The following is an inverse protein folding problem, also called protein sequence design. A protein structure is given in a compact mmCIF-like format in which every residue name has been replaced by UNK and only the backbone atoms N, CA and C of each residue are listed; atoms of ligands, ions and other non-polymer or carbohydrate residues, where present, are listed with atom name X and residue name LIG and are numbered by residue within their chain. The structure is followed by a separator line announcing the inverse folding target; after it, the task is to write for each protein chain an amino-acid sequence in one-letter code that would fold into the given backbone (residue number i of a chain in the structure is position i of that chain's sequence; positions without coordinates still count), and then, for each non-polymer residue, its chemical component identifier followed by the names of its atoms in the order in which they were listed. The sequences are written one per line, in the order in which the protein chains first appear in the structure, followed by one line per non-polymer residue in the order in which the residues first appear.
data_IF_423642082654
#
_entry.id   IF_423642082654
#
_cell.length_a   1.000
_cell.length_b   1.000
_cell.length_c   1.000
_cell.angle_alpha   90.00
_cell.angle_beta   90.00
_cell.angle_gamma   90.00
#
_symmetry.space_group_name_H-M   'P 1'
#
loop_
_entity.id
_entity.type
_entity.pdbx_description
1 polymer ?
#
# COMPACT_ATOMS: atom_id res chain seq x y z
N UNK A 1 -9.13 2.94 4.13
CA UNK A 1 -8.89 2.21 2.75
C UNK A 1 -10.23 2.14 1.57
N UNK A 2 -9.45 2.46 0.26
CA UNK A 2 -9.83 2.58 -1.08
C UNK A 2 -10.10 1.53 -1.83
N UNK A 3 -10.79 1.81 -3.12
CA UNK A 3 -11.42 0.83 -4.13
C UNK A 3 -10.32 1.14 -5.04
N UNK A 4 -9.73 0.56 -6.04
CA UNK A 4 -8.30 0.52 -7.22
C UNK A 4 -9.24 1.71 -7.87
N UNK A 5 -8.36 2.80 -8.25
CA UNK A 5 -8.79 3.46 -8.96
C UNK A 5 -9.52 4.96 -8.73
N UNK A 6 -9.80 5.20 -7.75
CA UNK A 6 -11.29 5.67 -6.46
C UNK A 6 -10.80 7.36 -7.07
N UNK A 7 -9.82 7.54 -7.43
CA UNK A 7 -8.99 9.38 -8.01
C UNK A 7 -10.48 9.78 -8.66
N UNK A 8 -11.11 8.87 -9.62
CA UNK A 8 -12.74 9.65 -10.38
C UNK A 8 -12.14 9.23 -11.82
N UNK A 9 -12.10 7.82 -12.53
CA UNK A 9 -12.35 7.73 -12.96
C UNK A 9 -13.40 8.12 -13.64
N UNK A 10 -14.85 8.23 -12.94
CA UNK A 10 -16.14 7.82 -13.21
C UNK A 10 -16.51 9.49 -12.31
N UNK A 11 -15.78 10.51 -12.30
CA UNK A 11 -16.20 11.46 -11.55
C UNK A 11 -17.57 11.20 -10.50
N UNK A 12 -17.13 11.53 -9.42
CA UNK A 12 -18.41 11.61 -8.01
C UNK A 12 -19.08 10.57 -8.03
N UNK A 13 -19.40 9.08 -8.74
CA UNK A 13 -20.34 8.43 -8.66
C UNK A 13 -19.91 7.39 -7.42
N UNK A 14 -20.63 6.65 -6.83
CA UNK A 14 -21.06 5.42 -6.13
C UNK A 14 -20.07 4.55 -6.45
N UNK A 15 -19.10 4.44 -7.32
CA UNK A 15 -18.05 3.68 -7.81
C UNK A 15 -16.79 3.78 -6.76
N UNK A 16 -17.09 4.83 -5.65
CA UNK A 16 -15.57 5.38 -4.61
C UNK A 16 -15.94 4.53 -3.02
N UNK A 17 -17.11 3.58 -3.54
CA UNK A 17 -17.84 3.54 -1.91
C UNK A 17 -17.68 2.00 -2.10
N UNK A 18 -16.23 1.71 -1.72
CA UNK A 18 -16.08 0.41 -1.27
C UNK A 18 -16.63 -0.01 0.34
N UNK A 19 -16.82 0.79 0.94
CA UNK A 19 -18.43 0.30 2.33
C UNK A 19 -19.42 0.00 1.46
N UNK A 20 -20.10 0.46 0.47
CA UNK A 20 -21.55 0.29 0.12
C UNK A 20 -21.66 -1.32 0.62
N UNK A 21 -22.85 -1.44 0.78
CA UNK A 21 -23.62 -2.66 0.97
C UNK A 21 -24.03 -3.65 -0.21
N UNK A 22 -24.23 -2.77 -1.18
CA UNK A 22 -24.28 -3.57 -2.58
C UNK A 22 -22.63 -4.60 -2.96
N UNK A 23 -21.48 -3.79 -2.54
CA UNK A 23 -20.34 -4.32 -2.43
C UNK A 23 -19.70 -5.81 -1.75
N UNK A 24 -20.84 -6.18 -1.56
CA UNK A 24 -20.46 -7.29 0.25
C UNK A 24 -19.48 -8.32 -0.49
N UNK A 25 -19.72 -8.46 -1.82
CA UNK A 25 -18.73 -9.96 -2.47
C UNK A 25 -17.83 -9.15 -3.17
N UNK A 26 -17.77 -7.81 -3.05
CA UNK A 26 -16.86 -7.21 -4.28
C UNK A 26 -17.34 -7.57 -5.79
N UNK A 27 -18.30 -8.14 -6.33
CA UNK A 27 -18.47 -8.60 -7.41
C UNK A 27 -19.29 -7.63 -8.53
N UNK A 28 -20.36 -6.65 -7.13
CA UNK A 28 -21.02 -6.08 -8.29
C UNK A 28 -20.23 -4.74 -8.98
N UNK A 29 -19.25 -4.39 -8.52
CA UNK A 29 -18.63 -3.36 -9.44
C UNK A 29 -17.28 -3.83 -10.04
N UNK A 30 -16.42 -4.80 -9.41
CA UNK A 30 -15.45 -5.29 -9.92
C UNK A 30 -14.87 -5.15 -11.40
N UNK A 31 -15.72 -5.07 -12.61
CA UNK A 31 -15.54 -4.78 -14.08
C UNK A 31 -15.55 -2.99 -14.31
N UNK A 32 -16.10 -2.90 -13.52
CA UNK A 32 -16.63 -0.52 -13.20
C UNK A 32 -15.65 -0.19 -13.11
N UNK A 33 -14.72 -0.46 -11.81
CA UNK A 33 -14.05 0.19 -10.85
C UNK A 33 -12.74 1.06 -11.51
N UNK A 34 -12.26 1.94 -11.62
CA UNK A 34 -11.09 2.62 -12.37
C UNK A 34 -11.21 2.40 -13.96
N UNK A 35 -10.21 2.24 -14.79
CA UNK A 35 -9.98 2.38 -15.57
C UNK A 35 -10.42 0.97 -16.40
N UNK A 36 -11.37 1.31 -17.79
CA UNK A 36 -11.49 0.48 -18.33
C UNK A 36 -10.88 -1.09 -18.99
N UNK A 37 -10.81 -2.00 -18.44
CA UNK A 37 -10.04 -3.24 -19.51
C UNK A 37 -8.77 -3.30 -18.60
N UNK A 38 -7.89 -3.46 -19.17
CA UNK A 38 -6.60 -4.14 -18.42
C UNK A 38 -5.38 -2.71 -18.53
N UNK A 39 -6.02 -1.71 -17.94
CA UNK A 39 -4.80 -0.55 -18.22
C UNK A 39 -4.24 -0.40 -16.68
N UNK A 40 -3.12 0.10 -16.54
CA UNK A 40 -2.21 0.80 -15.43
C UNK A 40 -2.99 2.20 -15.03
N UNK A 41 -2.99 2.85 -13.95
CA UNK A 41 -3.08 3.96 -13.67
C UNK A 41 -1.99 4.87 -13.43
N UNK A 42 -1.51 4.58 -14.96
CA UNK A 42 -0.59 5.60 -15.19
C UNK A 42 -0.54 6.34 -17.10
N UNK A 43 -0.13 6.90 -17.01
CA UNK A 43 0.09 7.33 -18.86
C UNK A 43 -1.25 8.11 -18.84
N UNK A 44 -2.01 8.13 -19.52
CA UNK A 44 -3.30 7.95 -20.17
C UNK A 44 -4.32 8.27 -18.88
N UNK A 45 -4.30 7.38 -17.91
CA UNK A 45 -4.73 7.24 -16.70
C UNK A 45 -4.08 7.27 -15.06
N UNK A 46 -3.05 8.08 -15.52
CA UNK A 46 -2.91 8.67 -14.56
C UNK A 46 -3.22 9.82 -13.23
N UNK A 47 -4.48 10.22 -14.02
CA UNK A 47 -5.92 10.85 -13.85
C UNK A 47 -6.63 10.11 -12.65
N UNK A 48 -6.91 8.56 -13.34
CA UNK A 48 -7.71 7.67 -12.00
C UNK A 48 -7.06 7.66 -10.92
N UNK A 49 -5.44 7.76 -10.51
CA UNK A 49 -5.03 7.24 -9.04
C UNK A 49 -5.12 8.72 -8.32
N UNK A 50 -4.72 10.00 -7.83
CA UNK A 50 -4.30 10.61 -6.58
C UNK A 50 -3.98 11.96 -6.83
N UNK A 51 -4.58 12.86 -6.60
CA UNK A 51 -4.19 14.25 -6.55
C UNK A 51 -5.47 14.77 -7.82
N UNK A 52 -5.72 14.66 -8.55
CA UNK A 52 -7.29 15.02 -9.61
C UNK A 52 -8.36 15.37 -8.60
N UNK A 53 -8.73 14.31 -8.06
CA UNK A 53 -10.56 14.19 -7.92
C UNK A 53 -10.37 13.45 -6.24
N UNK A 54 -9.14 13.27 -5.97
CA UNK A 54 -9.00 12.94 -4.42
C UNK A 54 -8.41 13.97 -3.81
N UNK A 55 -8.48 15.13 -3.41
CA UNK A 55 -7.84 16.32 -2.50
C UNK A 55 -6.69 15.84 -1.37
N UNK A 56 -5.02 15.68 -1.42
CA UNK A 56 -4.43 15.52 -0.52
C UNK A 56 -3.66 16.78 0.60
N UNK A 57 -4.66 16.91 1.51
CA UNK A 57 -4.50 18.04 2.41
C UNK A 57 -3.40 18.46 2.83
N UNK A 58 -2.11 17.79 2.94
CA UNK A 58 -0.91 17.97 3.45
C UNK A 58 0.44 18.07 2.45
N UNK A 59 -0.27 17.77 0.97
CA UNK A 59 1.05 17.49 -0.04
C UNK A 59 0.81 18.06 -1.13
N UNK A 60 -0.28 18.98 -1.70
CA UNK A 60 -0.80 19.88 -2.21
C UNK A 60 -1.44 19.10 -3.64
N UNK A 61 -2.72 19.64 -4.28
CA UNK A 61 -3.91 18.70 -4.69
C UNK A 61 -3.60 19.43 -6.31
N UNK A 62 -2.24 19.13 -6.69
CA UNK A 62 -1.73 19.39 -8.38
C UNK A 62 -1.67 17.70 -8.65
N UNK A 63 -2.47 17.82 -9.57
CA UNK A 63 -2.54 16.53 -10.96
C UNK A 63 -1.15 15.40 -10.53
N UNK A 64 -1.04 14.68 -10.83
CA UNK A 64 0.31 13.54 -10.84
C UNK A 64 1.40 13.72 -10.22
N UNK A 65 1.43 14.66 -9.01
CA UNK A 65 2.15 14.77 -7.44
C UNK A 65 2.53 13.84 -6.86
N UNK A 66 1.47 12.93 -6.58
CA UNK A 66 1.21 12.03 -5.24
C UNK A 66 0.73 10.99 -6.48
N UNK A 67 0.90 9.64 -6.37
CA UNK A 67 0.53 8.54 -6.93
C UNK A 67 0.68 7.31 -6.06
N UNK A 68 0.32 6.60 -6.78
CA UNK A 68 0.33 5.17 -6.48
C UNK A 68 1.49 4.02 -6.72
N UNK A 69 2.27 3.14 -6.00
CA UNK A 69 3.48 2.52 -7.00
C UNK A 69 3.01 1.50 -7.85
N UNK A 70 3.75 1.61 -8.87
CA UNK A 70 3.57 0.35 -9.43
C UNK A 70 3.87 -1.28 -9.16
N UNK A 71 3.18 -2.37 -10.00
CA UNK A 71 3.78 -3.27 -9.01
C UNK A 71 5.37 -3.45 -9.22
N UNK A 72 6.26 -3.22 -10.31
CA UNK A 72 7.58 -3.15 -10.78
C UNK A 72 8.18 -2.28 -9.35
N UNK A 73 7.78 -0.99 -9.13
CA UNK A 73 8.32 -0.34 -8.04
C UNK A 73 8.11 -1.18 -6.55
N UNK A 74 6.61 -1.39 -6.50
CA UNK A 74 7.18 -2.43 -5.18
C UNK A 74 7.69 -3.74 -5.13
N UNK A 75 8.51 -4.12 -6.16
CA UNK A 75 8.90 -5.29 -6.48
C UNK A 75 10.49 -4.93 -5.93
N UNK A 76 10.97 -3.67 -6.44
CA UNK A 76 12.25 -3.24 -6.74
C UNK A 76 12.42 -2.56 -4.93
N UNK A 77 11.21 -1.78 -4.55
CA UNK A 77 11.61 -1.73 -3.12
C UNK A 77 11.45 -2.41 -2.23
N UNK A 78 10.92 -3.80 -2.46
CA UNK A 78 10.92 -5.14 -1.35
C UNK A 78 11.99 -6.29 -1.70
N UNK A 79 12.19 -6.36 -2.69
CA UNK A 79 13.08 -7.60 -3.66
C UNK A 79 14.30 -6.85 -3.88
N UNK A 80 14.54 -5.79 -4.70
CA UNK A 80 16.41 -5.64 -5.76
C UNK A 80 16.58 -4.27 -5.19
N UNK A 81 15.85 -3.45 -4.21
CA UNK A 81 17.11 -2.12 -3.90
C UNK A 81 17.94 -2.63 -3.44
N UNK A 82 18.74 -1.78 -3.69
CA UNK A 82 20.23 -1.66 -2.73
C UNK A 82 20.11 -0.88 -2.17
N UNK A 83 20.94 -1.08 -0.86
CA UNK A 83 20.99 -0.37 0.44
C UNK A 83 21.99 -0.30 1.17
N UNK A 84 22.64 0.91 1.66
CA UNK A 84 23.64 0.69 2.13
C UNK A 84 24.17 0.04 3.44
N UNK A 85 23.10 -0.68 4.29
CA UNK A 85 22.87 -1.60 5.13
C UNK A 85 22.92 -3.05 4.47
N UNK A 86 22.08 -3.10 3.05
CA UNK A 86 21.35 -4.35 2.98
C UNK A 86 19.92 -4.40 3.49
N UNK A 87 20.24 -4.02 3.97
CA UNK A 87 18.28 -4.06 4.94
C UNK A 87 17.24 -3.04 4.45
N UNK A 88 16.24 -3.85 3.30
CA UNK A 88 15.28 -3.18 2.64
C UNK A 88 13.87 -2.69 3.45
N UNK A 89 13.50 -3.96 4.08
CA UNK A 89 12.45 -3.99 5.42
C UNK A 89 12.45 -5.06 6.23
N UNK A 90 11.55 -4.94 6.96
CA UNK A 90 11.65 -5.82 8.46
C UNK A 90 10.26 -5.92 8.95
N UNK A 91 9.77 -6.90 9.26
CA UNK A 91 8.22 -7.31 10.05
C UNK A 91 8.70 -6.48 11.45
N UNK A 92 7.10 -5.98 11.84
CA UNK A 92 7.58 -5.29 13.29
C UNK A 92 5.95 -5.05 13.71
N UNK A 93 6.18 -5.46 15.28
CA UNK A 93 4.68 -4.37 15.93
C UNK A 93 5.25 -3.32 16.77
N UNK A 94 4.80 -2.36 16.02
CA UNK A 94 4.87 -1.02 16.70
C UNK A 94 4.11 -0.34 17.64
N UNK A 95 4.45 -0.49 18.75
CA UNK A 95 3.50 -0.01 19.91
C UNK A 95 1.84 -0.59 19.72
N UNK A 96 2.46 -2.10 19.44
CA UNK A 96 0.79 -2.66 19.64
C UNK A 96 -0.11 -2.68 17.88
N UNK A 97 1.06 -2.13 17.10
CA UNK A 97 0.19 -2.30 15.57
C UNK A 97 1.12 -3.30 15.26
N UNK A 98 0.61 -4.81 14.83
CA UNK A 98 1.32 -5.09 13.29
C UNK A 98 1.60 -4.59 12.32
N UNK A 99 2.66 -4.60 11.64
CA UNK A 99 3.23 -3.95 10.15
C UNK A 99 4.40 -4.30 9.37
N UNK A 100 4.84 -3.92 8.19
CA UNK A 100 6.20 -3.83 7.69
C UNK A 100 6.78 -2.59 7.61
N UNK A 101 8.12 -2.36 8.04
CA UNK A 101 8.90 -1.21 8.16
C UNK A 101 9.80 -1.11 7.30
N UNK A 102 9.52 -0.16 5.95
CA UNK A 102 10.70 0.18 4.76
C UNK A 102 11.78 1.05 5.25
N UNK A 103 12.84 0.52 5.14
CA UNK A 103 13.73 1.38 5.52
C UNK A 103 14.41 2.14 4.52
N UNK A 104 15.43 3.41 4.88
CA UNK A 104 15.40 3.73 3.44
C UNK A 104 17.65 3.25 3.52
N UNK A 105 17.27 4.03 2.27
CA UNK A 105 18.73 3.52 1.28
C UNK A 105 20.17 3.67 2.36
N UNK A 106 20.05 4.70 3.35
CA UNK A 106 21.09 5.07 4.00
C UNK A 106 21.01 4.75 5.45
N UNK A 107 20.32 3.37 5.76
CA UNK A 107 20.16 3.10 7.19
C UNK A 107 20.84 2.57 7.31
N UNK A 108 21.25 3.01 8.81
CA UNK A 108 22.02 2.76 10.04
C UNK A 108 21.69 1.58 10.60
N UNK A 109 21.91 -0.09 10.75
CA UNK A 109 21.73 -0.57 11.67
C UNK A 109 22.21 -0.37 12.93
N UNK A 110 23.29 0.91 13.14
CA UNK A 110 23.53 0.81 14.16
C UNK A 110 22.38 2.29 14.92
N UNK A 111 21.65 2.74 14.12
CA UNK A 111 20.11 3.64 15.03
C UNK A 111 19.56 2.60 15.64
N UNK A 112 19.32 1.13 15.37
CA UNK A 112 18.69 0.31 15.67
C UNK A 112 18.85 -1.24 15.13
N UNK A 113 19.07 -2.13 15.78
CA UNK A 113 18.84 -3.37 15.44
C UNK A 113 18.14 -4.31 15.06
N UNK A 114 17.73 -4.66 13.85
CA UNK A 114 16.31 -5.22 13.57
C UNK A 114 16.84 -6.73 13.29
N UNK A 115 15.68 -7.48 13.57
CA UNK A 115 15.74 -8.81 13.52
C UNK A 115 15.28 -9.25 12.19
N UNK A 116 15.60 -10.58 11.87
CA UNK A 116 14.82 -11.17 10.66
C UNK A 116 14.11 -10.46 9.66
N UNK A 117 15.27 -9.36 9.32
CA UNK A 117 14.93 -8.79 7.92
C UNK A 117 15.35 -9.17 6.51
N UNK A 118 14.58 -8.51 5.75
CA UNK A 118 14.38 -9.17 3.94
C UNK A 118 14.05 -10.83 4.15
N UNK A 119 13.15 -10.77 5.25
CA UNK A 119 12.31 -12.13 4.90
C UNK A 119 10.69 -12.16 5.01
N UNK A 120 10.34 -12.90 3.77
CA UNK A 120 9.25 -12.87 3.76
C UNK A 120 8.35 -14.17 4.63
N UNK A 121 9.49 -14.75 4.81
CA UNK A 121 8.31 -15.58 6.76
C UNK A 121 8.49 -15.09 7.78
N UNK A 122 9.35 -14.08 8.03
CA UNK A 122 9.18 -13.37 9.28
C UNK A 122 7.83 -12.87 10.12
N UNK A 123 7.72 -13.00 11.13
CA UNK A 123 6.97 -12.76 12.10
C UNK A 123 6.79 -11.25 12.55
N UNK A 124 5.19 -10.49 12.65
CA UNK A 124 5.15 -9.39 13.20
C UNK A 124 6.47 -9.56 14.36
N UNK A 125 6.20 -10.16 15.43
CA UNK A 125 6.98 -10.16 16.59
C UNK A 125 8.34 -10.50 16.67
N UNK A 126 9.43 -10.52 15.14
CA UNK A 126 10.65 -10.10 15.15
C UNK A 126 10.98 -9.07 15.73
N UNK A 127 10.49 -7.84 15.85
CA UNK A 127 10.94 -6.47 15.67
C UNK A 127 9.79 -6.22 16.72
N UNK A 128 9.58 -5.95 18.11
CA UNK A 128 8.50 -5.37 19.02
C UNK A 128 9.48 -3.53 19.23
N UNK A 129 8.31 -2.60 19.33
CA UNK A 129 8.95 -1.59 19.43
C UNK A 129 8.33 -0.83 20.10
N UNK A 130 8.39 0.36 20.81
CA UNK A 130 7.50 1.19 22.04
C UNK A 130 7.54 2.21 21.18
N UNK A 131 6.45 3.20 21.52
CA UNK A 131 6.20 4.30 20.55
C UNK A 131 7.28 5.22 20.50
N UNK A 132 8.30 5.37 21.79
CA UNK A 132 9.35 6.22 21.94
C UNK A 132 10.11 5.98 20.59
N UNK A 133 10.76 4.14 20.67
CA UNK A 133 11.78 3.77 19.99
C UNK A 133 11.06 4.10 18.44
N UNK A 134 9.80 3.70 17.94
CA UNK A 134 9.21 4.06 16.51
C UNK A 134 9.24 5.91 16.22
N UNK A 135 9.65 6.53 17.34
CA UNK A 135 9.56 8.35 16.65
C UNK A 135 11.14 8.13 16.05
N UNK A 136 12.48 7.77 17.01
CA UNK A 136 13.80 7.72 16.61
C UNK A 136 13.67 7.02 15.56
N UNK A 137 13.20 5.66 14.85
CA UNK A 137 13.95 5.15 14.05
C UNK A 137 12.62 6.46 12.54
N UNK A 138 11.51 6.41 12.87
CA UNK A 138 10.41 7.53 11.96
C UNK A 138 11.63 8.48 11.69
N UNK A 139 12.28 9.70 12.29
CA UNK A 139 13.54 10.26 12.25
C UNK A 139 14.22 10.06 11.33
N UNK A 140 14.83 8.89 11.67
CA UNK A 140 15.98 8.46 10.42
C UNK A 140 15.33 7.98 9.11
N UNK A 141 14.11 8.00 8.86
CA UNK A 141 12.70 8.51 7.58
C UNK A 141 12.69 6.50 6.76
N UNK A 142 12.56 6.01 8.29
CA UNK A 142 11.91 4.38 7.89
C UNK A 142 9.70 4.79 7.58
N UNK A 143 9.54 4.47 7.21
CA UNK A 143 8.34 3.83 6.57
C UNK A 143 7.94 3.08 6.99
N UNK A 144 6.47 3.04 8.17
CA UNK A 144 5.29 2.02 8.55
C UNK A 144 4.10 1.87 7.87
N UNK A 145 3.66 0.70 6.96
CA UNK A 145 2.70 0.43 6.52
C UNK A 145 1.84 -0.90 7.77
N UNK A 146 1.02 -0.10 8.10
CA UNK A 146 0.23 -1.27 9.19
C UNK A 146 -0.61 -2.28 8.72
N UNK A 147 -0.62 -3.20 9.16
CA UNK A 147 -1.56 -4.14 8.87
C UNK A 147 -2.57 -4.22 9.07
N UNK A 148 -3.34 -3.33 8.12
CA UNK A 148 -5.11 -2.49 8.30
C UNK A 148 -6.03 -3.36 7.50
N UNK A 149 -5.38 -4.86 7.16
CA UNK A 149 -7.04 -5.82 6.76
C UNK A 149 -7.20 -5.21 5.43
N UNK A 150 -8.45 -5.81 5.14
CA UNK A 150 -9.49 -5.04 3.71
C UNK A 150 -10.48 -4.62 4.08
N UNK A 151 -11.53 -4.22 3.48
CA UNK A 151 -12.63 -3.94 3.25
C UNK A 151 -13.55 -4.61 1.73
N UNK A 152 -14.63 -5.38 2.28
CA UNK A 152 -15.77 -5.77 1.17
C UNK A 152 -17.19 -4.93 1.62
N UNK A 153 -17.57 -3.82 0.88
CA UNK A 153 -18.92 -3.41 1.69
C UNK A 153 -18.79 -2.92 3.24
N UNK A 154 -19.63 -3.23 3.65
CA UNK A 154 -19.84 -2.86 5.46
C UNK A 154 -18.49 -3.62 6.16
N UNK A 155 -18.36 -4.52 5.54
CA UNK A 155 -16.96 -5.38 6.51
C UNK A 155 -15.83 -5.15 6.22
N UNK A 156 -14.89 -5.08 7.47
CA UNK A 156 -13.45 -4.95 7.24
C UNK A 156 -13.07 -5.88 7.91
N UNK A 157 -12.42 -6.88 7.65
CA UNK A 157 -11.28 -8.08 7.95
C UNK A 157 -9.86 -8.28 8.02
N UNK A 158 -9.41 -8.62 8.91
CA UNK A 158 -8.14 -9.36 9.03
C UNK A 158 -7.01 -7.94 9.32
N UNK A 159 -8.06 -6.76 10.49
CA UNK A 159 -6.97 -5.76 11.08
C UNK A 159 -6.38 -6.44 12.03
N UNK A 160 -5.41 -5.84 11.98
CA UNK A 160 -3.95 -6.24 12.71
C UNK A 160 -3.24 -6.81 12.73
N UNK A 161 -3.52 -8.53 11.76
CA UNK A 161 -3.44 -9.46 11.22
C UNK A 161 -2.59 -9.73 9.60
N UNK A 162 -3.27 -8.77 9.07
CA UNK A 162 -2.90 -8.64 7.15
C UNK A 162 -2.61 -7.27 6.73
N UNK A 163 -1.56 -6.96 6.17
CA UNK A 163 -1.89 -5.82 5.80
C UNK A 163 -1.85 -5.81 3.67
N UNK A 164 -2.74 -5.10 3.43
CA UNK A 164 -3.10 -4.98 2.15
C UNK A 164 -3.07 -3.86 1.03
N UNK A 165 -2.08 -3.32 0.58
CA UNK A 165 -1.50 -2.23 -0.40
C UNK A 165 -1.71 -2.56 -1.89
N UNK A 166 -2.72 -1.50 -2.12
CA UNK A 166 -3.14 -1.22 -3.64
C UNK A 166 -1.60 -0.63 -4.67
N UNK A 167 -1.14 -1.48 -5.93
CA UNK A 167 -0.39 -1.44 -6.36
C UNK A 167 -1.45 -0.35 -7.67
N UNK A 168 -0.64 0.51 -8.50
CA UNK A 168 -1.09 1.26 -9.60
C UNK A 168 -1.50 -0.12 -10.75
N UNK A 169 -0.84 -0.96 -10.90
CA UNK A 169 -1.29 -2.20 -11.60
C UNK A 169 -1.97 -2.99 -11.89
N UNK A 170 -3.23 -3.15 -12.84
CA UNK A 170 -3.97 -4.27 -13.21
C UNK A 170 -3.07 -5.48 -13.37
N UNK A 171 -3.79 -6.41 -12.77
CA UNK A 171 -3.71 -7.57 -12.85
C UNK A 171 -4.85 -8.24 -13.94
N UNK A 172 -5.89 -8.08 -14.04
CA UNK A 172 -6.89 -8.70 -14.78
C UNK A 172 -7.81 -7.10 -15.17
N UNK A 173 -8.79 -7.45 -15.86
CA UNK A 173 -10.02 -6.56 -15.73
C UNK A 173 -10.93 -5.67 -15.00
N UNK A 174 -10.92 -7.08 -14.27
CA UNK A 174 -11.74 -6.80 -12.59
C UNK A 174 -10.82 -6.59 -11.06
N UNK A 175 -9.86 -7.25 -11.42
CA UNK A 175 -8.40 -6.84 -9.66
C UNK A 175 -7.25 -6.03 -10.56
N UNK A 176 -6.92 -6.16 -9.70
CA UNK A 176 -5.61 -5.15 -9.45
C UNK A 176 -3.96 -5.78 -8.71
N UNK A 177 -3.22 -5.98 -8.96
CA UNK A 177 -2.20 -6.36 -8.28
C UNK A 177 -1.66 -5.31 -6.62
N UNK A 178 -1.97 -6.08 -6.13
CA UNK A 178 -1.30 -5.61 -4.26
C UNK A 178 -0.21 -6.17 -3.98
N UNK A 179 -0.13 -5.48 -2.55
CA UNK A 179 1.39 -5.91 -1.40
C UNK A 179 0.66 -6.50 -0.37
N UNK A 180 0.74 -8.01 -0.20
CA UNK A 180 0.24 -8.81 1.09
C UNK A 180 1.30 -8.90 1.66
N UNK A 181 1.12 -8.44 3.08
CA UNK A 181 1.93 -9.53 3.83
C UNK A 181 0.73 -9.82 5.62
N UNK A 182 1.49 -10.56 6.15
CA UNK A 182 1.10 -11.33 6.86
C UNK A 182 1.78 -12.06 7.68
N UNK A 183 1.77 -12.42 8.94
CA UNK A 183 2.82 -13.51 9.44
C UNK A 183 3.17 -14.57 9.03
N UNK A 184 4.70 -14.84 8.78
CA UNK A 184 5.13 -16.02 7.90
C UNK A 184 4.85 -15.87 6.27
N UNK A 185 4.54 -14.74 5.54
CA UNK A 185 4.19 -14.24 4.34
C UNK A 185 4.37 -12.41 4.16
N UNK A 186 4.58 -12.49 3.11
CA UNK A 186 5.09 -10.86 2.03
C UNK A 186 5.29 -11.92 0.70
N UNK A 187 4.28 -10.60 0.23
CA UNK A 187 4.36 -10.80 -1.73
C UNK A 187 3.88 -9.63 -2.42
N UNK A 188 4.52 -9.07 -3.32
CA UNK A 188 3.92 -8.41 -4.04
C UNK A 188 2.76 -8.88 -5.51
N UNK A 189 2.93 -10.28 -5.65
CA UNK A 189 1.83 -10.52 -6.58
C UNK A 189 0.93 -11.33 -6.48
N UNK A 190 0.32 -10.48 -5.38
CA UNK A 190 -0.99 -10.92 -4.60
C UNK A 190 -2.00 -9.94 -5.49
N UNK A 191 -3.56 -10.19 -5.91
CA UNK A 191 -4.09 -9.12 -6.63
C UNK A 191 -5.38 -9.15 -5.96
N UNK A 192 -5.99 -8.03 -5.80
CA UNK A 192 -7.42 -8.31 -5.65
C UNK A 192 -9.05 -7.55 -6.04
N UNK A 193 -9.63 -8.00 -6.01
CA UNK A 193 -11.04 -7.09 -7.04
C UNK A 193 -11.00 -5.60 -7.02
N UNK A 194 -11.32 -4.92 -7.40
CA UNK A 194 -10.67 -3.55 -7.93
C UNK A 194 -11.94 -2.92 -6.74
N UNK A 195 -12.78 -3.57 -6.83
CA UNK A 195 -13.51 -2.63 -5.82
C UNK A 195 -13.94 -2.97 -4.16
N UNK A 196 -12.91 -3.68 -4.26
CA UNK A 196 -12.35 -4.16 -2.35
C UNK A 196 -11.71 -3.09 -2.10
N UNK A 197 -11.91 -2.90 -1.25
CA UNK A 197 -11.20 -1.43 -0.44
C UNK A 197 -9.81 -1.96 0.39
N UNK A 198 -8.51 -1.70 0.10
CA UNK A 198 -7.48 -1.78 0.77
C UNK A 198 -6.61 -0.64 0.65
N UNK A 199 -5.69 -0.88 1.52
CA UNK A 199 -4.48 0.63 1.92
C UNK A 199 -3.95 0.96 0.76
N UNK A 200 -3.71 2.90 0.90
CA UNK A 200 -2.90 2.84 -0.13
C UNK A 200 -1.83 3.64 0.47
N UNK A 201 -0.42 3.41 -0.19
CA UNK A 201 0.71 4.48 0.39
C UNK A 201 0.93 4.98 -1.14
N UNK A 202 0.88 6.19 -0.69
CA UNK A 202 1.40 7.68 -1.87
C UNK A 202 3.07 7.80 -1.81
N UNK A 203 3.76 7.80 -2.88
CA UNK A 203 4.46 8.47 -2.93
C UNK A 203 4.55 9.87 -3.84
N UNK A 204 5.18 10.92 -3.87
CA UNK A 204 5.62 12.22 -4.25
C UNK A 204 6.72 11.45 -5.45
N UNK A 205 6.66 12.56 -6.40
CA UNK A 205 7.42 12.62 -7.81
C UNK A 205 8.27 13.57 -7.27
N UNK A 206 10.16 13.01 -6.62
CA UNK A 206 11.18 13.70 -6.92
C UNK A 206 10.71 15.14 -8.45
N UNK A 207 11.08 16.52 -7.98
CA UNK A 207 11.49 17.49 -8.05
C UNK A 207 12.47 17.35 -8.74
N UNK A 208 13.44 17.00 -9.93
CA UNK A 208 14.59 17.05 -10.46
C UNK A 208 14.90 18.75 -10.59
#
# INVERSE_FOLDING_TARGET
MFGWGTSGWNSGNTYYHPWDSNNSSGSTYGSTYGPPGQYNLTGSYANADWGVYNPISNGGNTANQWRTLTKPEWDYLLNTRNTASGIRYAKANVDGVNGVLLLPDNWDSATYALSNTNSNSANFSSNTMTALQWITIEQGGVVFLPAAGYRYGTSVSDVGSLGDYWSASYYLSSNAYDVRFIDGGLGTDYCGIRCGGRSVRLVRVAEN
#
